data_IF_858139889790
#
_entry.id   IF_858139889790
#
_cell.length_a   1.000
_cell.length_b   1.000
_cell.length_c   1.000
_cell.angle_alpha   90.00
_cell.angle_beta   90.00
_cell.angle_gamma   90.00
#
_symmetry.space_group_name_H-M   'P 1'
#
loop_
_entity.id
_entity.type
_entity.pdbx_description
1 polymer ?
#
# COMPACT_ATOMS: atom_id res chain seq x y z
N UNK A 1 -4.20 9.88 -9.64
CA UNK A 1 -3.36 8.72 -9.25
C UNK A 1 -2.98 7.83 -10.66
N UNK A 2 -2.47 7.72 -10.47
CA UNK A 2 -1.83 7.14 -11.57
C UNK A 2 -1.55 5.56 -11.46
N UNK A 3 -1.81 4.28 -11.83
CA UNK A 3 -1.39 3.36 -11.97
C UNK A 3 0.10 2.71 -13.09
N UNK A 4 0.68 1.95 -12.03
CA UNK A 4 1.94 2.26 -12.02
C UNK A 4 2.61 0.78 -12.31
N UNK A 5 3.37 0.62 -13.55
CA UNK A 5 3.66 -0.90 -14.10
C UNK A 5 5.59 -0.71 -14.01
N UNK A 6 5.89 -2.28 -13.78
CA UNK A 6 6.89 -2.29 -13.43
C UNK A 6 7.71 -2.05 -14.93
N UNK A 7 8.88 -1.53 -14.66
CA UNK A 7 9.94 -1.41 -16.09
C UNK A 7 10.97 -2.27 -15.60
N UNK A 8 11.91 -2.11 -15.91
CA UNK A 8 13.70 -2.83 -15.62
C UNK A 8 12.88 -3.38 -14.26
N UNK A 9 13.58 -4.63 -14.05
CA UNK A 9 13.69 -4.93 -12.63
C UNK A 9 14.57 -5.88 -11.99
N UNK A 10 15.72 -6.13 -12.51
CA UNK A 10 16.88 -6.79 -12.25
C UNK A 10 17.10 -6.95 -11.21
N UNK A 11 17.91 -8.57 -10.75
CA UNK A 11 18.25 -9.06 -9.62
C UNK A 11 19.48 -10.13 -10.34
N UNK A 12 20.27 -10.43 -9.60
CA UNK A 12 21.15 -11.04 -10.37
C UNK A 12 21.65 -12.33 -8.95
N UNK A 13 22.21 -13.03 -9.49
CA UNK A 13 22.82 -14.26 -8.88
C UNK A 13 23.96 -14.79 -9.56
N UNK A 14 25.25 -14.58 -8.91
CA UNK A 14 26.16 -14.90 -10.14
C UNK A 14 26.59 -16.14 -9.25
N UNK A 15 26.68 -17.42 -10.03
CA UNK A 15 27.57 -18.66 -9.67
C UNK A 15 28.46 -18.79 -10.74
N UNK A 16 29.91 -19.21 -10.28
CA UNK A 16 30.99 -19.54 -10.86
C UNK A 16 31.25 -21.32 -11.38
N UNK A 17 32.08 -20.99 -12.30
CA UNK A 17 32.60 -22.54 -13.04
C UNK A 17 32.77 -24.03 -12.21
N UNK A 18 32.54 -23.29 -10.70
CA UNK A 18 33.42 -24.55 -9.78
C UNK A 18 31.70 -25.04 -8.35
N UNK A 19 30.40 -24.02 -9.15
CA UNK A 19 28.89 -23.74 -8.75
C UNK A 19 29.07 -23.45 -7.09
N UNK A 20 30.27 -22.51 -6.91
CA UNK A 20 29.97 -21.78 -5.73
C UNK A 20 29.43 -20.19 -6.13
N UNK A 21 28.43 -19.65 -5.11
CA UNK A 21 27.64 -18.53 -4.98
C UNK A 21 28.23 -16.99 -5.05
N UNK A 22 28.78 -16.27 -5.43
CA UNK A 22 30.15 -15.24 -5.90
C UNK A 22 28.66 -13.85 -5.38
N UNK A 23 27.89 -14.10 -5.96
CA UNK A 23 26.87 -13.10 -5.73
C UNK A 23 25.47 -13.54 -5.39
N UNK A 24 24.54 -13.23 -4.20
CA UNK A 24 23.50 -13.72 -4.35
C UNK A 24 22.58 -12.61 -4.00
N UNK A 25 21.06 -12.44 -5.15
CA UNK A 25 20.06 -11.68 -5.12
C UNK A 25 21.03 -10.35 -4.98
N UNK A 26 21.45 -9.50 -5.74
CA UNK A 26 22.66 -7.99 -5.62
C UNK A 26 21.24 -7.56 -6.62
N UNK A 27 21.50 -6.14 -6.58
CA UNK A 27 20.50 -5.47 -7.39
C UNK A 27 21.63 -4.18 -7.35
N UNK A 28 21.23 -3.31 -8.39
CA UNK A 28 22.40 -2.53 -8.58
C UNK A 28 21.79 -0.92 -8.11
N UNK A 29 22.36 0.18 -8.24
CA UNK A 29 21.78 1.61 -8.07
C UNK A 29 22.10 2.51 -9.40
N UNK A 30 21.01 3.12 -9.46
CA UNK A 30 21.21 3.95 -10.77
C UNK A 30 22.30 5.46 -10.62
N UNK A 31 22.75 5.94 -11.82
CA UNK A 31 23.51 7.24 -11.60
C UNK A 31 22.60 8.50 -10.51
N UNK A 32 21.58 8.04 -10.27
CA UNK A 32 20.92 9.26 -9.38
C UNK A 32 20.29 8.68 -8.03
N UNK A 33 21.15 7.85 -7.20
CA UNK A 33 21.26 7.22 -6.18
C UNK A 33 19.61 6.48 -5.88
N UNK A 34 18.83 5.80 -6.44
CA UNK A 34 17.83 5.02 -6.64
C UNK A 34 18.29 4.05 -7.12
N UNK A 35 17.14 2.58 -6.18
CA UNK A 35 17.77 1.39 -6.81
C UNK A 35 16.92 1.05 -8.18
N UNK A 36 17.47 0.36 -8.88
CA UNK A 36 17.55 -0.29 -10.62
C UNK A 36 16.15 -0.75 -10.60
N UNK A 37 15.36 -1.61 -9.60
CA UNK A 37 14.06 -1.48 -9.91
C UNK A 37 13.29 -0.07 -10.11
N UNK A 38 12.52 -0.45 -11.54
CA UNK A 38 11.84 1.34 -11.77
C UNK A 38 10.45 0.62 -12.46
N UNK A 39 9.36 1.81 -11.81
CA UNK A 39 8.28 2.05 -11.79
C UNK A 39 8.35 2.83 -12.39
N UNK A 40 7.13 2.94 -13.25
CA UNK A 40 6.42 3.40 -14.62
C UNK A 40 5.20 4.64 -14.42
N UNK A 41 4.76 5.68 -14.63
CA UNK A 41 3.29 5.66 -14.09
C UNK A 41 2.68 5.40 -15.78
N UNK A 42 1.71 4.57 -16.02
CA UNK A 42 0.84 4.64 -17.19
C UNK A 42 -0.06 5.84 -17.22
N UNK A 43 -0.68 6.28 -17.78
CA UNK A 43 -1.72 7.76 -17.55
C UNK A 43 -2.45 7.09 -18.98
N UNK A 44 -3.34 6.48 -17.92
CA UNK A 44 -4.71 5.59 -18.53
C UNK A 44 -5.49 6.66 -19.78
N UNK A 45 -5.93 6.68 -20.42
CA UNK A 45 -6.98 7.17 -21.11
C UNK A 45 -8.36 6.58 -20.78
N UNK A 46 -9.10 7.07 -19.90
CA UNK A 46 -10.58 6.59 -18.89
C UNK A 46 -11.45 5.75 -19.40
N UNK A 47 -11.35 4.43 -19.11
CA UNK A 47 -11.87 3.32 -19.79
C UNK A 47 -12.54 2.62 -19.09
N UNK A 48 -12.73 2.86 -17.63
CA UNK A 48 -13.47 2.30 -16.60
C UNK A 48 -14.77 3.36 -16.04
N UNK A 49 -16.03 2.34 -16.26
CA UNK A 49 -17.12 2.71 -15.99
C UNK A 49 -17.70 3.79 -14.80
N UNK A 50 -16.84 3.15 -13.68
CA UNK A 50 -17.27 3.30 -12.24
C UNK A 50 -16.07 3.93 -11.71
N UNK A 51 -15.86 4.64 -10.51
CA UNK A 51 -14.81 5.57 -10.22
C UNK A 51 -14.43 4.82 -8.95
N UNK A 52 -13.05 4.98 -8.15
CA UNK A 52 -12.65 3.57 -7.25
C UNK A 52 -13.09 4.77 -5.88
N UNK A 53 -13.84 3.70 -5.08
CA UNK A 53 -14.21 4.14 -3.82
C UNK A 53 -12.93 5.27 -2.93
N UNK A 54 -13.70 6.00 -2.52
CA UNK A 54 -12.55 7.01 -1.44
C UNK A 54 -11.77 6.08 -0.67
N UNK A 55 -12.02 5.08 0.04
CA UNK A 55 -11.27 4.33 0.59
C UNK A 55 -9.68 3.65 -0.36
N UNK A 56 -10.26 3.55 -1.84
CA UNK A 56 -9.17 2.79 -2.38
C UNK A 56 -7.76 3.84 -2.40
N UNK A 57 -8.32 4.70 -2.58
CA UNK A 57 -7.51 6.07 -2.77
C UNK A 57 -6.60 6.72 -0.97
N UNK A 58 -7.87 6.81 -0.16
CA UNK A 58 -7.02 7.20 1.28
C UNK A 58 -6.98 6.36 2.18
N UNK A 59 -7.42 4.82 2.40
CA UNK A 59 -7.20 4.62 3.01
C UNK A 59 -6.26 3.32 2.83
N UNK A 60 -5.85 2.83 1.36
CA UNK A 60 -4.85 2.05 0.81
C UNK A 60 -3.21 2.22 1.24
N UNK A 61 -2.48 1.64 1.62
CA UNK A 61 -0.68 2.20 2.17
C UNK A 61 -0.29 2.21 0.39
N UNK A 62 -0.71 0.57 -0.27
CA UNK A 62 -0.58 0.81 -1.71
C UNK A 62 -0.39 1.76 -2.24
N UNK A 63 -1.65 2.44 -2.65
CA UNK A 63 -1.76 3.46 -3.47
C UNK A 63 -1.53 4.81 -2.87
N UNK A 64 -1.05 5.15 -1.82
CA UNK A 64 -0.02 6.24 -1.04
C UNK A 64 1.26 6.06 -1.85
N UNK A 65 1.34 4.71 -2.20
CA UNK A 65 3.01 4.81 -2.30
C UNK A 65 3.96 3.42 -1.39
N UNK A 66 3.53 3.28 -0.29
CA UNK A 66 3.82 2.57 0.87
C UNK A 66 3.97 1.29 0.30
N UNK A 67 3.84 0.59 -0.76
CA UNK A 67 3.85 -0.57 -1.02
C UNK A 67 2.67 -1.60 -0.06
N UNK A 68 2.46 -2.79 -1.14
CA UNK A 68 1.51 -3.96 -0.38
C UNK A 68 1.94 -4.71 0.91
N UNK A 69 1.18 -4.58 1.77
CA UNK A 69 2.08 -5.52 3.28
C UNK A 69 2.35 -4.26 4.11
N UNK A 70 2.54 -2.68 3.51
CA UNK A 70 3.18 -1.96 4.27
C UNK A 70 1.94 -1.10 5.14
N UNK A 71 0.86 -1.16 5.62
CA UNK A 71 0.27 -0.85 6.20
C UNK A 71 0.41 0.06 8.09
N UNK A 72 0.38 0.76 8.07
CA UNK A 72 0.37 1.37 9.68
C UNK A 72 0.31 -0.12 10.52
N UNK A 73 -0.71 -0.96 10.81
CA UNK A 73 -1.49 -2.16 11.48
C UNK A 73 0.14 -3.07 11.18
N UNK A 74 0.16 -3.51 9.59
CA UNK A 74 0.78 -4.40 9.36
C UNK A 74 2.89 -4.60 9.70
N UNK A 75 3.10 -3.06 9.76
CA UNK A 75 4.69 -3.27 10.66
C UNK A 75 4.61 -3.13 11.93
N UNK A 76 3.48 -3.30 12.56
CA UNK A 76 3.00 -3.64 13.99
C UNK A 76 2.91 -4.90 14.03
N UNK A 77 2.20 -5.96 13.25
CA UNK A 77 2.02 -7.22 13.21
C UNK A 77 2.89 -8.28 12.67
N UNK A 78 3.39 -7.91 11.89
CA UNK A 78 4.02 -8.81 10.89
C UNK A 78 6.18 -8.73 11.66
N UNK A 79 6.28 -7.17 11.68
CA UNK A 79 7.39 -6.63 12.28
C UNK A 79 8.39 -7.03 10.64
N UNK A 80 9.32 -7.05 10.49
CA UNK A 80 10.53 -7.84 9.62
C UNK A 80 9.94 -9.26 9.00
N UNK A 81 9.20 -10.05 9.57
CA UNK A 81 8.68 -10.83 8.80
C UNK A 81 8.54 -11.08 7.60
N UNK A 82 8.87 -11.61 6.53
CA UNK A 82 8.73 -11.83 5.49
C UNK A 82 7.75 -12.50 5.12
N UNK A 83 6.50 -12.10 4.32
CA UNK A 83 5.28 -12.38 4.14
C UNK A 83 5.03 -13.94 3.01
N UNK A 84 4.79 -14.76 3.45
CA UNK A 84 4.94 -16.31 2.74
C UNK A 84 3.33 -16.17 2.29
N UNK A 85 3.57 -16.63 0.87
CA UNK A 85 2.49 -16.71 0.33
C UNK A 85 2.12 -18.50 0.56
N UNK A 86 1.46 -19.07 0.49
CA UNK A 86 1.81 -20.25 0.40
C UNK A 86 0.56 -21.04 -0.78
N UNK A 87 1.83 -21.51 -1.91
CA UNK A 87 1.24 -21.79 -3.29
C UNK A 87 0.83 -22.92 -3.11
N UNK A 88 0.56 -24.14 -1.96
CA UNK A 88 0.48 -25.29 -2.29
C UNK A 88 -1.03 -25.30 -1.85
N UNK A 89 -1.91 -23.89 -1.56
CA UNK A 89 -3.30 -24.24 -1.17
C UNK A 89 -3.97 -22.96 -2.05
N UNK A 90 -3.18 -22.84 -2.74
CA UNK A 90 -3.81 -21.45 -4.31
C UNK A 90 -5.14 -21.75 -4.82
N UNK A 91 -5.95 -20.86 -4.87
CA UNK A 91 -7.29 -21.12 -5.39
C UNK A 91 -7.19 -21.75 -6.75
N UNK A 92 -6.39 -21.93 -7.04
CA UNK A 92 -6.27 -22.84 -8.51
C UNK A 92 -5.15 -24.05 -8.42
N UNK A 93 -5.02 -24.74 -7.58
CA UNK A 93 -3.54 -25.45 -7.26
C UNK A 93 -2.51 -24.93 -8.31
N UNK A 94 -2.17 -23.85 -7.94
CA UNK A 94 -1.30 -23.34 -8.66
C UNK A 94 0.22 -23.44 -9.53
N UNK A 95 0.83 -24.68 -8.01
CA UNK A 95 1.91 -25.51 -8.82
C UNK A 95 1.42 -27.14 -8.39
N UNK A 96 1.02 -27.42 -9.44
CA UNK A 96 0.42 -29.15 -9.77
C UNK A 96 1.77 -30.21 -8.85
N UNK A 97 1.14 -30.48 -7.85
CA UNK A 97 1.74 -31.10 -7.09
C UNK A 97 2.48 -30.64 -5.84
N UNK A 98 2.65 -29.52 -5.36
CA UNK A 98 2.86 -28.87 -3.90
C UNK A 98 2.07 -29.75 -2.84
N UNK A 99 2.79 -30.05 -2.15
CA UNK A 99 2.49 -30.59 -0.98
C UNK A 99 2.28 -29.60 0.17
N UNK A 100 3.68 -28.46 0.19
CA UNK A 100 3.77 -27.85 1.31
C UNK A 100 4.36 -26.55 -0.09
N UNK A 101 3.68 -25.16 0.63
CA UNK A 101 4.71 -23.98 0.17
C UNK A 101 6.04 -23.89 0.82
N UNK A 102 6.88 -23.49 -0.56
CA UNK A 102 8.51 -23.34 -0.44
C UNK A 102 8.79 -21.70 -0.31
N UNK A 103 9.67 -21.09 0.15
CA UNK A 103 10.47 -20.26 -0.02
C UNK A 103 11.72 -20.10 -1.63
N UNK A 104 10.91 -20.26 -2.76
CA UNK A 104 11.44 -20.12 -4.37
C UNK A 104 12.79 -18.95 -4.46
N UNK A 105 12.63 -18.32 -3.17
CA UNK A 105 13.86 -16.88 -3.81
C UNK A 105 13.93 -16.73 -2.56
N UNK A 106 15.31 -16.89 -1.93
CA UNK A 106 15.47 -15.85 -0.94
C UNK A 106 15.61 -14.76 -0.81
N UNK A 107 15.54 -14.28 0.19
CA UNK A 107 15.86 -12.62 0.76
C UNK A 107 16.56 -11.68 0.18
N UNK A 108 16.20 -10.49 -0.36
CA UNK A 108 17.05 -10.10 -1.31
C UNK A 108 17.35 -8.42 -0.34
N UNK A 109 18.84 -8.93 0.13
CA UNK A 109 19.36 -8.39 1.20
C UNK A 109 19.48 -6.67 0.55
N UNK A 110 19.64 -6.35 -0.52
CA UNK A 110 20.36 -5.18 -1.01
C UNK A 110 18.99 -4.26 -1.41
N UNK A 111 17.88 -4.80 -1.28
CA UNK A 111 16.14 -4.46 -1.69
C UNK A 111 15.89 -4.79 -0.47
N UNK A 112 15.45 -4.18 0.71
CA UNK A 112 14.63 -4.78 2.17
C UNK A 112 13.19 -4.38 1.75
N UNK A 113 12.43 -3.54 0.31
CA UNK A 113 11.12 -2.94 0.63
C UNK A 113 10.27 -4.04 -0.55
N UNK A 114 9.44 -3.83 -0.01
CA UNK A 114 7.86 -4.26 -1.30
C UNK A 114 8.98 -3.69 -2.69
N UNK A 115 8.56 -4.98 -3.70
CA UNK A 115 8.13 -3.99 -5.24
C UNK A 115 7.74 -3.41 -5.58
N UNK A 116 6.45 -2.95 -5.04
CA UNK A 116 5.40 -1.88 -5.29
C UNK A 116 5.56 -0.73 -4.28
N UNK A 117 6.19 -0.54 -3.55
CA UNK A 117 6.95 0.32 -2.44
C UNK A 117 7.55 1.35 -3.40
N UNK A 118 6.76 2.36 -3.13
CA UNK A 118 7.59 3.84 -4.47
C UNK A 118 8.86 4.78 -2.80
N UNK A 119 7.82 4.87 -1.56
CA UNK A 119 8.11 5.56 -0.66
C UNK A 119 8.45 4.95 0.60
N UNK A 120 9.24 5.53 1.43
CA UNK A 120 9.03 5.79 2.98
C UNK A 120 8.39 6.59 3.94
N UNK A 121 7.60 5.93 4.95
CA UNK A 121 6.81 6.97 5.74
C UNK A 121 7.59 8.18 6.09
N UNK A 122 8.90 8.01 6.20
CA UNK A 122 9.70 9.08 6.36
C UNK A 122 10.34 9.94 5.03
N UNK A 123 9.92 9.25 3.82
CA UNK A 123 9.25 10.05 2.67
C UNK A 123 10.65 9.97 2.05
N UNK A 124 11.47 9.11 2.20
CA UNK A 124 13.08 8.83 1.47
C UNK A 124 11.97 7.89 0.16
N UNK A 125 12.23 7.72 -1.57
CA UNK A 125 11.92 7.49 -2.73
C UNK A 125 12.87 6.06 -3.02
N UNK A 126 12.08 5.20 -2.78
CA UNK A 126 13.05 3.60 -3.01
C UNK A 126 12.93 3.29 -4.14
N UNK A 127 12.08 3.76 -5.17
CA UNK A 127 11.83 2.94 -6.64
C UNK A 127 12.68 3.87 -7.39
N UNK A 128 13.12 3.71 -8.67
CA UNK A 128 13.72 4.85 -9.72
C UNK A 128 12.38 4.60 -10.63
N UNK A 129 12.17 6.21 -10.80
CA UNK A 129 11.33 6.07 -12.41
C UNK A 129 11.89 6.64 -13.87
N UNK A 130 11.24 6.82 -14.31
CA UNK A 130 11.53 7.31 -15.92
C UNK A 130 12.16 8.76 -16.23
N UNK A 131 11.33 9.85 -15.38
CA UNK A 131 10.88 10.75 -15.36
C UNK A 131 11.62 11.63 -13.97
N UNK A 132 11.60 12.82 -14.04
CA UNK A 132 11.77 13.73 -13.09
C UNK A 132 10.94 14.02 -12.32
N UNK A 133 9.74 14.35 -13.02
CA UNK A 133 8.37 14.28 -12.75
C UNK A 133 7.76 13.21 -12.39
N UNK A 134 7.96 12.14 -12.87
CA UNK A 134 7.39 10.74 -12.00
C UNK A 134 8.26 10.69 -10.78
N UNK A 135 7.28 11.28 -10.15
CA UNK A 135 7.98 10.74 -8.54
C UNK A 135 6.21 10.45 -7.40
N UNK A 136 6.70 9.69 -6.27
CA UNK A 136 5.99 9.50 -5.46
C UNK A 136 5.13 10.55 -4.80
N UNK A 137 3.56 10.63 -4.00
CA UNK A 137 3.47 11.78 -3.62
C UNK A 137 4.51 12.23 -2.37
N UNK A 138 5.02 13.41 -2.09
CA UNK A 138 5.54 14.35 -1.11
C UNK A 138 4.61 14.05 0.25
N UNK A 139 5.67 14.40 1.40
CA UNK A 139 4.87 14.10 2.68
C UNK A 139 4.02 15.37 2.73
N UNK A 140 3.45 16.45 2.17
CA UNK A 140 2.42 17.31 2.27
C UNK A 140 1.43 16.76 1.64
N UNK A 141 1.53 16.02 0.69
CA UNK A 141 0.30 15.73 -0.44
C UNK A 141 -0.17 14.00 0.34
N UNK A 142 0.68 13.45 0.80
CA UNK A 142 0.15 11.79 1.77
C UNK A 142 0.01 11.95 3.08
N UNK A 143 0.19 13.71 3.42
CA UNK A 143 -0.14 13.60 5.09
C UNK A 143 -1.88 14.10 5.09
N UNK A 144 -2.31 14.77 3.59
CA UNK A 144 -3.64 15.50 3.06
C UNK A 144 -4.12 13.88 2.84
N UNK A 145 -4.04 12.38 2.31
CA UNK A 145 -4.55 12.05 1.82
C UNK A 145 -4.80 10.63 2.82
N UNK A 146 -3.90 10.35 4.11
CA UNK A 146 -3.58 9.60 5.12
C UNK A 146 -5.04 10.22 5.93
N UNK A 147 -4.90 11.70 6.21
CA UNK A 147 -6.02 12.15 7.31
C UNK A 147 -7.54 11.85 6.40
N UNK A 148 -7.81 11.62 5.50
CA UNK A 148 -9.10 11.63 4.67
C UNK A 148 -9.58 9.87 5.34
N UNK A 149 -8.82 9.08 5.66
CA UNK A 149 -9.29 7.63 5.07
C UNK A 149 -9.91 7.32 6.61
N UNK A 150 -9.35 8.20 7.70
CA UNK A 150 -10.15 7.86 8.88
C UNK A 150 -11.58 8.98 8.73
N UNK A 151 -12.12 9.51 7.94
CA UNK A 151 -13.17 10.03 7.60
C UNK A 151 -14.51 9.30 7.04
N UNK A 152 -13.97 8.47 6.05
CA UNK A 152 -14.66 7.84 5.53
C UNK A 152 -15.58 6.36 5.95
N UNK A 153 -14.65 6.13 7.51
CA UNK A 153 -15.68 5.31 8.10
C UNK A 153 -17.04 5.57 8.83
N UNK A 154 -17.17 7.21 8.89
CA UNK A 154 -18.41 7.32 9.15
C UNK A 154 -19.21 7.83 7.75
N UNK A 155 -18.60 8.60 6.66
CA UNK A 155 -19.03 9.39 5.96
C UNK A 155 -19.05 8.50 4.54
N UNK A 156 -18.93 7.34 4.67
CA UNK A 156 -19.65 6.10 3.65
C UNK A 156 -20.51 5.84 3.13
N UNK A 157 -21.80 6.65 3.74
CA UNK A 157 -23.20 6.69 3.57
C UNK A 157 -23.31 8.09 3.02
N UNK A 158 -22.65 8.93 2.85
CA UNK A 158 -23.10 10.46 2.31
C UNK A 158 -24.04 10.78 1.16
N UNK A 159 -24.96 10.74 1.43
CA UNK A 159 -25.88 11.10 -0.07
C UNK A 159 -27.01 9.63 0.40
N UNK A 160 -27.20 8.84 1.09
CA UNK A 160 -27.55 7.90 0.82
C UNK A 160 -29.18 7.85 2.26
N UNK A 161 -30.10 7.09 2.20
CA UNK A 161 -30.62 7.31 3.52
C UNK A 161 -30.19 6.91 4.71
N UNK A 162 -29.43 5.97 5.11
CA UNK A 162 -28.99 6.21 6.17
C UNK A 162 -27.75 7.11 6.98
N UNK A 163 -27.54 8.01 5.68
CA UNK A 163 -26.63 9.34 6.19
C UNK A 163 -27.60 10.10 6.87
N UNK A 164 -29.32 10.18 5.86
CA UNK A 164 -30.52 11.18 6.92
C UNK A 164 -30.58 10.75 8.41
N UNK A 165 -30.26 8.97 8.52
CA UNK A 165 -30.78 8.65 10.00
C UNK A 165 -29.32 9.27 10.71
N UNK A 166 -28.44 9.13 10.38
CA UNK A 166 -26.87 9.60 10.88
C UNK A 166 -27.10 11.09 11.47
N UNK A 167 -27.34 11.88 10.50
CA UNK A 167 -27.89 13.42 10.48
C UNK A 167 -29.00 13.30 11.87
N UNK A 168 -30.02 13.11 11.79
CA UNK A 168 -31.05 12.97 12.86
C UNK A 168 -30.77 12.57 13.83
N UNK A 169 -30.02 11.30 14.45
CA UNK A 169 -29.36 11.05 15.10
C UNK A 169 -28.21 11.84 15.91
N UNK A 170 -27.95 12.34 15.55
CA UNK A 170 -26.12 13.05 15.84
C UNK A 170 -26.20 15.12 15.46
N UNK A 171 -26.58 14.61 14.45
CA UNK A 171 -26.88 16.62 13.78
C UNK A 171 -25.88 16.58 12.91
N UNK A 172 -25.27 17.98 12.38
CA UNK A 172 -24.94 18.16 11.15
C UNK A 172 -23.54 18.81 12.28
N UNK A 173 -22.36 18.65 11.54
CA UNK A 173 -21.54 19.73 12.34
C UNK A 173 -21.28 20.84 11.08
N UNK A 174 -20.84 21.72 11.60
CA UNK A 174 -20.89 23.31 10.61
C UNK A 174 -19.63 23.51 11.08
N UNK A 175 -18.64 23.09 12.82
CA UNK A 175 -17.47 23.51 13.04
C UNK A 175 -16.80 22.40 13.18
N UNK A 176 -15.59 22.49 13.37
CA UNK A 176 -14.45 21.45 13.59
C UNK A 176 -14.77 21.14 14.90
N UNK A 177 -15.14 21.85 15.93
CA UNK A 177 -15.33 21.04 16.95
C UNK A 177 -16.51 20.95 17.58
N UNK A 178 -17.49 21.02 16.96
CA UNK A 178 -19.07 20.38 16.71
C UNK A 178 -18.85 19.05 16.59
N UNK A 179 -17.73 18.68 15.10
CA UNK A 179 -17.20 17.62 14.52
C UNK A 179 -16.51 16.52 15.60
N UNK A 180 -15.65 17.14 16.37
CA UNK A 180 -15.08 16.04 16.86
C UNK A 180 -16.35 15.57 18.54
N UNK A 181 -17.11 16.27 18.75
CA UNK A 181 -18.19 15.98 19.57
C UNK A 181 -19.05 15.12 19.46
N UNK A 182 -19.83 14.97 18.12
CA UNK A 182 -20.20 14.55 17.43
C UNK A 182 -19.24 13.08 17.34
N UNK A 183 -18.66 12.70 17.14
CA UNK A 183 -17.37 11.67 17.10
C UNK A 183 -17.35 10.78 17.93
N UNK A 184 -17.20 11.67 19.19
CA UNK A 184 -16.95 11.02 20.46
C UNK A 184 -17.98 10.65 21.03
N UNK A 185 -19.79 11.22 21.11
CA UNK A 185 -20.76 10.85 20.93
C UNK A 185 -20.44 9.42 20.36
N UNK A 186 -20.85 9.58 19.31
CA UNK A 186 -21.03 8.10 18.32
C UNK A 186 -19.99 6.70 18.73
N UNK A 187 -18.61 7.34 19.36
CA UNK A 187 -17.93 6.26 19.96
C UNK A 187 -18.11 5.75 20.91
N UNK A 188 -18.81 6.50 22.09
CA UNK A 188 -19.44 5.74 23.31
C UNK A 188 -20.41 5.36 22.80
N UNK A 189 -21.19 5.22 22.91
CA UNK A 189 -22.38 5.01 21.91
C UNK A 189 -22.35 3.29 21.43
N UNK A 190 -21.35 3.51 20.65
CA UNK A 190 -20.58 2.24 20.25
C UNK A 190 -20.27 1.00 21.38
N UNK A 191 -19.13 1.87 22.53
CA UNK A 191 -18.62 1.03 23.28
C UNK A 191 -19.83 0.38 24.30
N UNK A 192 -20.58 1.30 24.19
CA UNK A 192 -21.37 1.07 25.81
C UNK A 192 -22.88 -0.17 25.13
N UNK A 193 -22.79 -0.43 23.32
CA UNK A 193 -23.51 -1.42 22.78
C UNK A 193 -22.87 -2.77 22.82
N UNK A 194 -21.36 -2.45 23.44
CA UNK A 194 -20.55 -3.67 22.66
C UNK A 194 -20.41 -4.37 24.24
N UNK A 195 -20.59 -3.68 25.43
CA UNK A 195 -20.87 -4.21 26.58
C UNK A 195 -21.76 -5.31 26.78
#
# INVERSE_FOLDING_TARGET
MSPLAPGCQVFYTFIDENGEVKALNKTYTTSTGHNSPTLAPLQPHSISLVARTCEDCHTNPKAIGYGTGNSRSAGKILGDSPLFQDLSKGVYGDIPGAKTGKWQVPKITGFPFALDQLVTRSGKQIQNMPLPEDRPLNEKERNIVEREGLCMGCHQYHGTPEWDNIIKKYGRAETPEQHEKIIEEAFKSLLDKAK
#
